data_IF_209288883688
#
_entry.id   IF_209288883688
#
_cell.length_a   1.000
_cell.length_b   1.000
_cell.length_c   1.000
_cell.angle_alpha   90.00
_cell.angle_beta   90.00
_cell.angle_gamma   90.00
#
_symmetry.space_group_name_H-M   'P 1'
#
loop_
_entity.id
_entity.type
_entity.pdbx_description
1 polymer ?
#
# COMPACT_ATOMS: atom_id res chain seq x y z
N UNK A 1 -54.16 7.98 -55.74
CA UNK A 1 -52.76 8.55 -54.85
C UNK A 1 -53.10 9.28 -53.75
N UNK A 2 -54.21 10.45 -53.82
CA UNK A 2 -54.22 10.91 -52.77
C UNK A 2 -54.76 11.02 -51.37
N UNK A 3 -55.20 9.63 -51.24
CA UNK A 3 -55.58 8.99 -49.92
C UNK A 3 -54.50 8.73 -48.72
N UNK A 4 -53.56 7.91 -49.56
CA UNK A 4 -51.80 7.44 -48.70
C UNK A 4 -51.61 8.86 -48.20
N UNK A 5 -51.39 10.38 -49.05
CA UNK A 5 -50.61 11.39 -48.32
C UNK A 5 -51.41 11.64 -47.03
N UNK A 6 -52.87 11.96 -47.17
CA UNK A 6 -53.60 12.28 -45.90
C UNK A 6 -53.32 11.56 -44.65
N UNK A 7 -53.31 9.90 -44.84
CA UNK A 7 -52.97 9.26 -43.70
C UNK A 7 -51.68 9.62 -42.98
N UNK A 8 -50.78 9.72 -44.15
CA UNK A 8 -49.56 10.12 -43.28
C UNK A 8 -49.23 11.40 -42.55
N UNK A 9 -49.99 12.57 -42.88
CA UNK A 9 -50.04 13.82 -42.38
C UNK A 9 -50.59 13.82 -41.03
N UNK A 10 -51.61 12.97 -41.17
CA UNK A 10 -52.50 12.46 -39.42
C UNK A 10 -51.44 11.86 -38.44
N UNK A 11 -50.82 10.73 -38.97
CA UNK A 11 -50.06 9.96 -39.07
C UNK A 11 -48.82 11.04 -38.12
N UNK A 12 -48.10 12.01 -38.65
CA UNK A 12 -47.50 12.60 -38.28
C UNK A 12 -48.05 13.75 -37.24
N UNK A 13 -49.20 14.23 -37.45
CA UNK A 13 -49.36 14.92 -36.46
C UNK A 13 -50.24 14.51 -35.12
N UNK A 14 -50.68 13.09 -35.39
CA UNK A 14 -50.88 12.52 -33.92
C UNK A 14 -49.31 11.96 -33.50
N UNK A 15 -48.20 11.76 -33.90
CA UNK A 15 -47.15 11.38 -33.52
C UNK A 15 -46.50 12.86 -32.78
N UNK A 16 -46.54 13.84 -33.32
CA UNK A 16 -46.42 15.09 -32.82
C UNK A 16 -47.17 15.91 -31.76
N UNK A 17 -48.49 15.26 -31.56
CA UNK A 17 -49.26 15.92 -30.31
C UNK A 17 -48.58 16.12 -28.93
N UNK A 18 -48.93 17.12 -28.57
CA UNK A 18 -48.32 17.43 -26.82
C UNK A 18 -48.31 16.94 -25.83
N UNK A 19 -49.36 16.19 -25.96
CA UNK A 19 -49.46 14.62 -25.07
C UNK A 19 -48.70 13.58 -25.29
N UNK A 20 -48.48 13.26 -26.38
CA UNK A 20 -47.28 12.62 -26.84
C UNK A 20 -46.27 12.64 -26.48
N UNK A 21 -45.34 13.93 -26.93
CA UNK A 21 -44.24 14.61 -26.88
C UNK A 21 -43.63 14.47 -25.62
N UNK A 22 -45.07 15.22 -24.35
CA UNK A 22 -44.87 15.12 -23.36
C UNK A 22 -44.70 13.22 -22.01
N UNK A 23 -45.64 12.87 -22.75
CA UNK A 23 -45.22 11.53 -21.98
C UNK A 23 -43.57 10.57 -22.83
N UNK A 24 -43.44 10.98 -23.62
CA UNK A 24 -42.16 10.75 -23.87
C UNK A 24 -40.95 11.39 -23.47
N UNK A 25 -40.98 12.38 -22.92
CA UNK A 25 -40.17 13.30 -22.07
C UNK A 25 -39.72 12.43 -21.02
N UNK A 26 -41.08 12.44 -20.26
CA UNK A 26 -41.07 12.00 -18.65
C UNK A 26 -40.62 10.84 -19.10
N UNK A 27 -41.07 9.60 -19.58
CA UNK A 27 -40.52 8.40 -19.75
C UNK A 27 -39.18 8.52 -19.78
N UNK A 28 -38.49 9.50 -20.81
CA UNK A 28 -37.15 9.45 -21.12
C UNK A 28 -36.14 9.81 -20.00
N UNK A 29 -37.17 10.97 -18.85
CA UNK A 29 -36.40 11.87 -17.70
C UNK A 29 -36.65 10.70 -16.83
N UNK A 30 -37.35 9.42 -16.49
CA UNK A 30 -36.94 8.14 -15.57
C UNK A 30 -36.04 7.28 -15.81
N UNK A 31 -35.94 7.24 -17.37
CA UNK A 31 -35.04 6.08 -17.14
C UNK A 31 -33.54 7.07 -17.58
N UNK A 32 -33.53 7.89 -17.71
CA UNK A 32 -32.27 8.73 -17.32
C UNK A 32 -31.69 8.82 -15.65
N UNK A 33 -32.97 8.79 -14.96
CA UNK A 33 -32.55 9.22 -13.66
C UNK A 33 -32.15 8.03 -13.12
N UNK A 34 -32.42 6.61 -13.59
CA UNK A 34 -32.40 5.22 -12.79
C UNK A 34 -31.41 4.86 -13.74
N UNK A 35 -31.36 4.83 -15.13
CA UNK A 35 -29.58 4.72 -15.43
C UNK A 35 -28.51 5.43 -14.51
N UNK A 36 -28.57 6.73 -14.32
CA UNK A 36 -27.58 7.77 -13.50
C UNK A 36 -27.66 7.35 -11.69
N UNK A 37 -28.70 6.81 -11.33
CA UNK A 37 -28.75 6.21 -10.33
C UNK A 37 -27.77 4.76 -10.02
N UNK A 38 -28.19 3.86 -11.18
CA UNK A 38 -27.30 2.54 -11.19
C UNK A 38 -25.53 2.87 -11.48
N UNK A 39 -25.02 4.01 -12.30
CA UNK A 39 -24.00 4.43 -12.84
C UNK A 39 -23.26 4.88 -11.10
N UNK A 40 -24.15 5.50 -10.40
CA UNK A 40 -23.49 5.79 -9.14
C UNK A 40 -23.23 4.84 -8.15
N UNK A 41 -23.86 3.79 -7.92
CA UNK A 41 -24.11 2.45 -7.36
C UNK A 41 -23.18 1.99 -7.91
N UNK A 42 -22.76 1.76 -9.10
CA UNK A 42 -21.61 0.71 -9.31
C UNK A 42 -20.31 1.98 -9.32
N UNK A 43 -19.78 2.89 -9.15
CA UNK A 43 -18.99 3.82 -8.74
C UNK A 43 -18.68 3.79 -7.87
N UNK A 44 -19.31 3.88 -6.84
CA UNK A 44 -19.56 3.65 -5.16
C UNK A 44 -18.71 1.81 -4.75
N UNK A 45 -19.71 0.99 -5.42
CA UNK A 45 -18.78 -0.04 -4.84
C UNK A 45 -17.72 -0.29 -5.37
N UNK A 46 -17.30 0.13 -7.12
CA UNK A 46 -15.47 -0.17 -6.57
C UNK A 46 -14.84 0.79 -6.37
N UNK A 47 -15.24 1.91 -5.67
CA UNK A 47 -14.37 2.86 -4.75
C UNK A 47 -14.16 2.25 -3.71
N UNK A 48 -14.98 1.91 -2.74
CA UNK A 48 -15.37 0.92 -1.79
C UNK A 48 -14.21 -0.36 -1.94
N UNK A 49 -14.35 -1.15 -3.32
CA UNK A 49 -13.89 -2.48 -3.00
C UNK A 49 -11.64 -1.89 -3.46
N UNK A 50 -11.92 -0.85 -3.73
CA UNK A 50 -10.40 0.06 -4.35
C UNK A 50 -9.75 0.46 -2.93
N UNK A 51 -10.93 0.83 -2.11
CA UNK A 51 -10.85 1.49 -0.85
C UNK A 51 -10.10 0.11 0.25
N UNK A 52 -10.55 -0.96 0.20
CA UNK A 52 -10.59 -2.16 0.94
C UNK A 52 -9.07 -2.54 0.97
N UNK A 53 -9.18 -2.72 -0.83
CA UNK A 53 -7.43 -3.61 -1.19
C UNK A 53 -6.44 -2.46 -0.90
N UNK A 54 -6.71 -0.93 -1.15
CA UNK A 54 -5.68 -0.29 -0.51
C UNK A 54 -5.43 -0.81 0.82
N UNK A 55 -6.09 -0.60 1.56
CA UNK A 55 -5.89 -0.60 3.18
C UNK A 55 -5.34 -2.39 3.22
N UNK A 56 -5.22 -3.09 2.49
CA UNK A 56 -4.76 -4.41 2.50
C UNK A 56 -3.12 -4.28 2.12
N UNK A 57 -2.99 -3.90 0.52
CA UNK A 57 -1.63 -3.62 0.63
C UNK A 57 -0.61 -2.44 1.10
N UNK A 58 -1.53 -1.53 2.09
CA UNK A 58 -0.66 -0.88 3.16
C UNK A 58 -0.14 -1.75 3.93
N UNK A 59 -0.88 -3.04 4.54
CA UNK A 59 -1.19 -3.53 5.63
C UNK A 59 -0.38 -4.66 5.93
N UNK A 60 0.20 -4.97 4.59
CA UNK A 60 1.12 -6.37 4.08
C UNK A 60 2.10 -5.21 3.62
N UNK A 61 2.46 -4.61 2.99
CA UNK A 61 3.64 -3.43 3.14
C UNK A 61 4.15 -3.09 4.11
N UNK A 62 3.49 -2.45 5.47
CA UNK A 62 3.79 -2.41 6.86
C UNK A 62 4.41 -4.16 7.20
N UNK A 63 3.52 -4.83 7.36
CA UNK A 63 4.38 -6.58 7.79
C UNK A 63 5.52 -6.93 7.21
N UNK A 64 5.49 -6.41 5.97
CA UNK A 64 6.40 -7.14 5.04
C UNK A 64 7.99 -6.59 5.74
N UNK A 65 7.23 -5.12 6.10
CA UNK A 65 8.93 -4.23 6.08
C UNK A 65 9.28 -4.67 7.94
N UNK A 66 8.17 -5.18 8.71
CA UNK A 66 8.52 -5.18 9.83
C UNK A 66 8.95 -6.81 9.71
N UNK A 67 8.51 -8.06 9.20
CA UNK A 67 9.01 -9.16 9.05
C UNK A 67 10.83 -9.25 8.46
N UNK A 68 11.36 -8.31 7.31
CA UNK A 68 12.32 -8.07 6.38
C UNK A 68 13.18 -7.08 8.20
N UNK A 69 12.82 -6.04 8.97
CA UNK A 69 13.86 -5.60 9.86
C UNK A 69 14.57 -6.78 10.79
N UNK A 70 13.10 -7.58 11.06
CA UNK A 70 13.47 -8.77 12.42
C UNK A 70 13.98 -9.78 11.46
N UNK A 71 14.07 -9.87 10.56
CA UNK A 71 15.17 -10.95 9.64
C UNK A 71 16.70 -10.49 9.40
N UNK A 72 16.71 -9.39 9.15
CA UNK A 72 17.65 -8.40 9.31
C UNK A 72 18.69 -8.37 10.21
N UNK A 73 17.75 -8.00 11.48
CA UNK A 73 18.46 -8.34 12.83
C UNK A 73 18.92 -9.54 13.41
N UNK A 74 17.86 -10.86 12.72
CA UNK A 74 18.85 -11.99 13.45
C UNK A 74 19.94 -12.51 12.54
N UNK A 75 20.28 -12.08 10.95
CA UNK A 75 21.03 -12.77 10.43
C UNK A 75 21.92 -11.45 10.69
N UNK A 76 22.31 -10.64 11.40
CA UNK A 76 22.97 -9.48 11.34
C UNK A 76 23.43 -9.91 13.23
N UNK A 77 23.21 -10.61 13.86
CA UNK A 77 23.11 -11.82 14.94
C UNK A 77 23.81 -12.43 15.09
N UNK A 78 23.59 -13.56 14.24
CA UNK A 78 23.95 -14.71 13.72
C UNK A 78 25.27 -14.32 13.50
N UNK A 79 25.68 -13.26 12.52
CA UNK A 79 26.85 -13.23 11.65
C UNK A 79 27.74 -12.93 12.57
N UNK A 80 27.57 -11.72 13.28
CA UNK A 80 28.22 -11.66 14.45
C UNK A 80 28.60 -12.43 15.47
N UNK A 81 27.74 -13.39 16.22
CA UNK A 81 27.74 -14.30 17.07
C UNK A 81 29.02 -15.25 16.29
N UNK A 82 28.52 -15.98 15.58
CA UNK A 82 29.32 -17.17 14.72
C UNK A 82 31.10 -16.47 14.21
N UNK A 83 31.18 -14.80 14.04
CA UNK A 83 32.26 -15.01 13.71
C UNK A 83 32.92 -14.29 14.70
N UNK A 84 32.47 -13.95 15.80
CA UNK A 84 33.30 -13.78 17.00
C UNK A 84 33.60 -15.19 17.80
N UNK A 85 32.88 -15.78 18.20
CA UNK A 85 33.15 -17.59 18.14
C UNK A 85 33.96 -18.27 17.27
N UNK A 86 34.10 -18.15 15.78
CA UNK A 86 35.23 -18.97 15.18
C UNK A 86 36.45 -17.83 15.03
N UNK A 87 36.42 -16.57 15.69
CA UNK A 87 37.69 -15.50 15.56
C UNK A 87 38.06 -15.37 14.32
N UNK A 88 36.76 -15.41 13.02
CA UNK A 88 37.01 -14.64 11.69
C UNK A 88 36.96 -13.91 11.28
N UNK A 89 36.01 -12.31 12.12
CA UNK A 89 35.94 -11.38 12.17
C UNK A 89 37.00 -10.49 12.55
N UNK A 90 37.48 -9.44 11.95
CA UNK A 90 38.49 -8.65 12.58
C UNK A 90 37.54 -7.54 13.51
N UNK A 91 38.52 -7.12 14.32
CA UNK A 91 37.41 -5.81 14.41
C UNK A 91 37.08 -4.84 14.45
N UNK A 92 37.23 -4.27 13.03
CA UNK A 92 37.00 -3.65 12.15
C UNK A 92 35.12 -4.05 11.72
N UNK A 93 35.18 -5.35 11.07
CA UNK A 93 34.21 -6.09 10.81
C UNK A 93 33.45 -6.30 11.97
N UNK A 94 33.98 -6.53 13.05
CA UNK A 94 32.87 -7.05 14.29
C UNK A 94 32.17 -5.18 14.35
N UNK A 95 32.91 -4.46 14.92
CA UNK A 95 32.18 -2.94 14.29
C UNK A 95 31.24 -2.44 13.41
N UNK A 96 31.75 -2.51 12.06
CA UNK A 96 30.82 -2.33 10.78
C UNK A 96 29.58 -3.47 11.19
N UNK A 97 29.44 -4.23 11.62
CA UNK A 97 27.95 -5.44 11.77
C UNK A 97 27.49 -5.09 12.78
N UNK A 98 27.97 -4.53 14.12
CA UNK A 98 27.39 -4.16 15.36
C UNK A 98 26.77 -3.05 14.65
N UNK A 99 27.53 -1.79 14.66
CA UNK A 99 26.85 -0.62 13.81
C UNK A 99 25.11 -1.19 12.99
N UNK A 100 25.40 -2.00 12.62
CA UNK A 100 24.29 -1.87 11.19
C UNK A 100 23.45 -3.11 12.22
N UNK A 101 23.79 -3.80 13.43
CA UNK A 101 23.01 -4.38 13.96
C UNK A 101 22.23 -3.26 15.15
N UNK A 102 22.53 -2.77 15.61
CA UNK A 102 22.19 -1.50 16.42
C UNK A 102 21.79 -0.83 15.56
N UNK A 103 21.61 -0.20 14.48
CA UNK A 103 20.47 0.47 13.72
C UNK A 103 19.23 0.18 13.43
N UNK A 104 19.19 -1.53 13.52
CA UNK A 104 18.19 -2.02 13.11
C UNK A 104 17.35 -2.49 14.81
N UNK A 105 17.40 -1.83 15.11
CA UNK A 105 17.01 -2.21 16.97
C UNK A 105 17.57 -3.51 17.54
N UNK A 106 19.09 -3.48 17.38
CA UNK A 106 19.71 -4.91 18.05
C UNK A 106 19.59 -4.62 19.47
N UNK A 107 19.80 -5.96 20.56
CA UNK A 107 19.28 -6.18 22.09
C UNK A 107 20.40 -5.97 22.71
N UNK A 108 21.03 -5.13 24.13
CA UNK A 108 21.91 -5.39 24.58
C UNK A 108 22.69 -6.86 25.48
N UNK A 109 22.47 -7.62 24.69
CA UNK A 109 23.28 -8.97 24.60
C UNK A 109 24.01 -9.09 23.84
N UNK A 110 24.02 -8.75 22.48
CA UNK A 110 24.65 -8.99 21.97
C UNK A 110 25.89 -8.13 21.88
N UNK A 111 25.12 -6.72 22.13
CA UNK A 111 26.33 -5.40 22.66
C UNK A 111 27.29 -6.13 24.04
N UNK A 112 26.80 -6.66 24.59
CA UNK A 112 28.02 -7.04 25.81
C UNK A 112 29.13 -7.87 25.53
N UNK A 113 28.90 -8.84 24.23
CA UNK A 113 29.66 -9.87 23.49
C UNK A 113 30.42 -9.52 22.70
N UNK A 114 29.83 -8.23 22.33
CA UNK A 114 30.72 -7.59 21.13
C UNK A 114 31.57 -6.65 21.81
N UNK A 115 31.31 -6.02 23.18
CA UNK A 115 32.00 -5.25 24.16
C UNK A 115 32.99 -6.49 24.36
N UNK A 116 33.32 -7.75 24.91
CA UNK A 116 33.96 -8.39 25.37
C UNK A 116 34.95 -8.85 25.03
N UNK A 117 34.46 -9.11 23.37
CA UNK A 117 35.33 -9.46 22.52
C UNK A 117 36.70 -8.19 22.32
N UNK A 118 35.70 -7.31 21.60
CA UNK A 118 36.89 -5.76 21.33
C UNK A 118 37.88 -5.53 22.45
N UNK A 119 37.24 -6.14 24.03
CA UNK A 119 38.15 -5.46 24.87
C UNK A 119 39.87 -7.03 24.80
N UNK A 120 38.81 -8.06 24.13
CA UNK A 120 40.25 -9.52 24.39
C UNK A 120 40.84 -8.85 23.71
N UNK A 121 40.44 -8.61 22.41
CA UNK A 121 41.49 -7.90 21.17
C UNK A 121 42.25 -6.40 21.34
N UNK A 122 42.55 -5.99 22.21
CA UNK A 122 43.58 -5.07 23.25
C UNK A 122 42.67 -3.68 22.58
N UNK A 123 41.28 -3.34 21.83
CA UNK A 123 40.67 -2.39 21.44
C UNK A 123 39.90 -1.56 22.61
N UNK A 124 40.68 -0.73 23.31
CA UNK A 124 39.44 -0.72 24.32
C UNK A 124 38.90 1.39 23.50
N UNK A 125 37.58 1.51 23.67
CA UNK A 125 36.46 2.10 23.90
C UNK A 125 36.66 3.82 24.04
N UNK A 126 37.62 4.36 22.97
CA UNK A 126 37.88 5.71 23.75
C UNK A 126 37.28 6.34 22.78
N UNK A 127 36.10 6.13 22.24
CA UNK A 127 35.18 6.81 21.38
C UNK A 127 34.09 7.82 22.52
N UNK A 128 34.10 7.41 23.24
CA UNK A 128 33.00 8.27 24.19
C UNK A 128 33.21 9.26 25.01
N UNK A 129 34.59 10.21 24.34
CA UNK A 129 34.71 11.57 24.99
C UNK A 129 34.47 12.75 23.78
N UNK A 130 33.83 13.08 23.43
CA UNK A 130 33.67 14.18 22.83
C UNK A 130 32.40 14.93 22.60
N UNK A 131 31.16 15.18 23.74
CA UNK A 131 30.28 15.72 23.55
C UNK A 131 30.22 17.38 24.61
N UNK A 132 30.73 18.19 24.58
CA UNK A 132 30.63 19.45 25.26
C UNK A 132 30.33 20.62 24.84
#
# INVERSE_FOLDING_TARGET
MEQLGWDVAQFFHHLFSPQILTSVIAVGTVVYQIIKKLQSEQKRAVQKDNDAMNKRLESIEANAKDAHEDLMKEILRLQLLEGIESKRLSSSEVRYFYDKYRSVGGNSFVSSIVCHYLKDLGEDDNDDKTDN
#
